data_IF_797576783424
#
_entry.id   IF_797576783424
#
_cell.length_a   1.000
_cell.length_b   1.000
_cell.length_c   1.000
_cell.angle_alpha   90.00
_cell.angle_beta   90.00
_cell.angle_gamma   90.00
#
_symmetry.space_group_name_H-M   'P 1'
#
loop_
_entity.id
_entity.type
_entity.pdbx_description
1 polymer ?
#
# COMPACT_ATOMS: atom_id res chain seq x y z
N UNK A 1 -32.30 11.35 15.50
CA UNK A 1 -31.73 10.70 14.65
C UNK A 1 -30.69 12.07 14.23
N UNK A 2 -29.18 11.76 13.85
CA UNK A 2 -28.50 11.97 13.74
C UNK A 2 -27.58 11.17 12.62
N UNK A 3 -27.96 11.45 11.34
CA UNK A 3 -27.29 10.70 10.02
C UNK A 3 -26.62 11.33 9.81
N UNK A 4 -25.15 10.37 9.41
CA UNK A 4 -23.95 11.52 9.00
C UNK A 4 -23.43 10.01 7.90
N UNK A 5 -22.46 10.58 6.76
CA UNK A 5 -22.17 9.98 5.60
C UNK A 5 -20.92 10.31 5.31
N UNK A 6 -19.68 10.21 5.43
CA UNK A 6 -18.54 10.71 5.33
C UNK A 6 -17.62 9.56 4.39
N UNK A 7 -17.31 10.28 3.14
CA UNK A 7 -15.99 9.73 2.68
C UNK A 7 -14.93 10.25 2.29
N UNK A 8 -13.89 9.25 2.48
CA UNK A 8 -12.28 10.21 2.47
C UNK A 8 -11.86 9.32 1.34
N UNK A 9 -11.22 10.10 0.71
CA UNK A 9 -10.45 9.55 -0.86
C UNK A 9 -9.05 10.16 -0.92
N UNK A 10 -8.34 8.85 -0.47
CA UNK A 10 -6.67 9.75 -0.33
C UNK A 10 -6.05 8.76 -1.89
N UNK A 11 -4.91 9.43 -2.27
CA UNK A 11 -4.41 9.27 -3.94
C UNK A 11 -2.97 9.32 -3.71
N UNK A 12 -1.95 8.50 -3.75
CA UNK A 12 -0.38 8.71 -3.50
C UNK A 12 -0.33 8.26 -4.85
N UNK A 13 0.80 8.96 -5.51
CA UNK A 13 1.44 8.43 -6.96
C UNK A 13 2.92 8.89 -6.49
N UNK A 14 3.55 7.56 -7.01
CA UNK A 14 5.21 7.29 -7.18
C UNK A 14 5.46 7.02 -8.15
N UNK A 15 6.53 7.83 -8.74
CA UNK A 15 7.07 7.70 -10.23
C UNK A 15 8.64 7.61 -10.24
N UNK A 16 9.32 6.88 -9.68
CA UNK A 16 10.71 6.55 -9.53
C UNK A 16 11.07 6.47 -10.96
N UNK A 17 12.63 6.76 -11.72
CA UNK A 17 12.65 6.82 -13.22
C UNK A 17 14.32 6.83 -12.79
N UNK A 18 14.84 6.21 -13.47
CA UNK A 18 16.53 5.42 -13.30
C UNK A 18 16.63 4.87 -15.00
N UNK A 19 17.98 5.57 -15.32
CA UNK A 19 18.56 5.03 -16.39
C UNK A 19 19.60 4.36 -16.36
N UNK A 20 19.97 3.48 -16.76
CA UNK A 20 20.87 2.34 -17.22
C UNK A 20 21.22 1.61 -18.55
N UNK A 21 22.58 1.27 -18.80
CA UNK A 21 22.34 0.73 -19.83
C UNK A 21 22.12 -0.86 -20.24
N UNK A 22 22.15 -1.35 -21.55
CA UNK A 22 21.51 -2.62 -21.75
C UNK A 22 22.55 -3.61 -20.83
N UNK A 23 21.62 -4.65 -20.16
CA UNK A 23 22.44 -5.77 -19.11
C UNK A 23 22.99 -5.10 -18.29
N UNK A 24 22.94 -4.25 -17.71
CA UNK A 24 23.10 -3.36 -16.23
C UNK A 24 21.78 -2.81 -15.92
N UNK A 25 21.68 -3.77 -13.93
CA UNK A 25 21.35 -3.33 -13.20
C UNK A 25 21.20 -2.30 -12.64
N UNK A 26 20.38 -1.58 -12.48
CA UNK A 26 20.52 -0.29 -12.23
C UNK A 26 19.66 -0.23 -10.69
N UNK A 27 19.47 0.78 -9.92
CA UNK A 27 18.56 0.73 -8.45
C UNK A 27 18.55 2.08 -8.03
N UNK A 28 17.19 2.63 -8.17
CA UNK A 28 17.13 3.37 -7.05
C UNK A 28 16.01 3.74 -6.04
N UNK A 29 16.60 4.43 -4.77
CA UNK A 29 15.91 4.34 -4.41
C UNK A 29 15.21 5.81 -3.50
N UNK A 30 14.14 5.81 -2.71
CA UNK A 30 13.68 7.35 -2.61
C UNK A 30 12.80 6.99 -1.04
N UNK A 31 13.09 7.60 0.16
CA UNK A 31 12.89 7.52 1.34
C UNK A 31 13.56 8.44 2.69
N UNK A 32 12.59 7.68 3.80
CA UNK A 32 13.40 8.18 5.04
C UNK A 32 13.12 7.52 5.93
N UNK A 33 14.65 7.18 6.98
CA UNK A 33 14.80 6.84 7.90
C UNK A 33 13.73 6.84 9.10
N UNK A 34 12.66 6.09 9.75
CA UNK A 34 11.94 6.10 10.71
C UNK A 34 12.78 5.99 11.62
N UNK A 35 13.39 6.75 13.34
CA UNK A 35 13.31 5.94 14.49
C UNK A 35 12.60 5.02 15.06
N UNK A 36 12.92 4.16 15.54
CA UNK A 36 12.36 3.83 16.92
C UNK A 36 12.84 3.61 17.64
N UNK A 37 12.30 3.74 18.87
CA UNK A 37 12.97 3.66 19.98
C UNK A 37 12.71 1.95 20.83
N UNK A 38 13.94 1.33 21.23
CA UNK A 38 13.96 0.08 21.51
C UNK A 38 14.48 -0.09 22.92
N UNK A 39 13.63 -0.23 23.76
CA UNK A 39 14.08 -0.60 25.54
C UNK A 39 14.41 -1.86 25.45
N UNK A 40 16.25 -1.98 25.35
CA UNK A 40 16.66 -3.06 25.83
C UNK A 40 17.08 -3.24 27.31
N UNK A 41 17.88 -4.71 28.18
CA UNK A 41 18.36 -4.63 29.27
C UNK A 41 19.19 -3.35 29.77
N UNK A 42 19.93 -2.93 28.69
CA UNK A 42 21.14 -2.36 28.64
C UNK A 42 20.56 -0.76 28.12
N UNK A 43 19.67 0.08 28.20
CA UNK A 43 19.20 0.70 28.10
C UNK A 43 18.38 1.49 26.91
N UNK A 44 17.52 2.57 26.62
CA UNK A 44 16.90 2.75 25.39
C UNK A 44 17.41 3.01 24.32
N UNK A 45 17.82 2.46 23.21
CA UNK A 45 18.31 2.19 21.75
C UNK A 45 17.33 2.85 20.56
N UNK A 46 17.73 3.37 19.61
CA UNK A 46 17.22 4.23 18.73
C UNK A 46 17.65 3.47 17.71
N UNK A 47 16.94 2.48 16.87
CA UNK A 47 16.65 2.01 15.73
C UNK A 47 16.59 2.42 14.43
N UNK A 48 16.74 2.31 13.33
CA UNK A 48 16.32 3.71 12.28
C UNK A 48 15.57 2.17 11.35
N UNK A 49 14.05 2.22 10.93
CA UNK A 49 13.68 1.54 10.10
C UNK A 49 13.89 2.28 8.88
N UNK A 50 13.37 1.49 7.60
CA UNK A 50 13.94 2.72 6.20
C UNK A 50 12.30 2.44 5.67
N UNK A 51 11.67 3.74 5.69
CA UNK A 51 10.56 3.56 4.90
C UNK A 51 11.03 4.38 3.24
N UNK A 52 11.14 3.53 2.40
CA UNK A 52 11.56 3.46 0.62
C UNK A 52 10.69 3.04 0.12
N UNK A 53 10.77 3.70 -1.12
CA UNK A 53 10.57 3.37 -2.59
C UNK A 53 11.53 3.18 -3.21
N UNK A 54 11.72 1.58 -3.75
CA UNK A 54 13.20 0.91 -4.48
C UNK A 54 12.43 0.56 -5.36
N UNK A 55 13.14 0.81 -6.54
CA UNK A 55 13.09 0.07 -7.62
C UNK A 55 14.12 0.18 -8.40
N UNK A 56 14.54 -1.48 -8.46
CA UNK A 56 15.80 -1.80 -9.05
C UNK A 56 15.39 -2.83 -10.17
N UNK A 57 15.60 -2.78 -11.64
CA UNK A 57 15.66 -2.84 -13.17
C UNK A 57 16.92 -3.30 -13.52
N UNK A 58 16.90 -4.40 -14.00
CA UNK A 58 17.81 -4.88 -15.37
C UNK A 58 17.33 -4.88 -16.72
N UNK A 59 17.55 -4.33 -17.71
CA UNK A 59 17.07 -4.40 -19.10
C UNK A 59 17.65 -5.16 -19.80
N UNK A 60 16.93 -5.88 -20.92
CA UNK A 60 18.35 -6.97 -22.21
C UNK A 60 17.28 -6.53 -23.15
N UNK A 61 17.70 -6.01 -23.79
CA UNK A 61 17.72 -5.04 -25.54
C UNK A 61 17.70 -6.26 -26.53
N UNK A 62 16.65 -6.87 -26.93
CA UNK A 62 16.71 -7.98 -28.26
C UNK A 62 16.87 -7.42 -29.75
N UNK A 63 16.92 -8.11 -30.40
CA UNK A 63 16.95 -8.22 -31.91
C UNK A 63 16.04 -7.51 -32.49
N UNK A 64 15.08 -7.81 -32.10
CA UNK A 64 13.08 -7.78 -32.78
C UNK A 64 12.71 -6.61 -31.93
N UNK A 65 13.82 -5.35 -31.05
CA UNK A 65 13.60 -4.16 -30.80
C UNK A 65 12.51 -4.35 -29.49
N UNK A 66 12.74 -5.03 -28.93
CA UNK A 66 11.74 -5.37 -27.91
C UNK A 66 12.58 -5.22 -26.55
N UNK A 67 12.17 -5.03 -25.22
CA UNK A 67 12.62 -4.71 -24.17
C UNK A 67 12.30 -5.62 -23.23
N UNK A 68 13.47 -6.74 -22.69
CA UNK A 68 13.11 -7.40 -21.84
C UNK A 68 13.48 -7.13 -20.41
N UNK A 69 12.41 -6.58 -19.36
CA UNK A 69 13.23 -5.69 -18.00
C UNK A 69 12.86 -6.81 -17.22
N UNK A 70 13.69 -7.28 -16.38
CA UNK A 70 13.64 -8.19 -15.06
C UNK A 70 13.64 -6.99 -14.28
N UNK A 71 12.99 -6.93 -13.08
CA UNK A 71 12.01 -5.90 -11.98
C UNK A 71 11.60 -6.19 -10.87
N UNK A 72 12.08 -5.42 -9.55
CA UNK A 72 11.83 -5.94 -8.09
C UNK A 72 11.38 -4.18 -7.67
N UNK A 73 10.48 -3.99 -7.25
CA UNK A 73 9.72 -3.06 -6.71
C UNK A 73 9.87 -3.23 -5.13
N UNK A 74 10.00 -2.42 -4.48
CA UNK A 74 9.88 -2.79 -2.82
C UNK A 74 9.45 -1.21 -2.20
N UNK A 75 8.45 -1.07 -1.48
CA UNK A 75 7.92 -0.54 -0.74
C UNK A 75 7.33 -0.12 0.60
N UNK A 76 8.14 0.15 1.69
CA UNK A 76 7.90 0.42 2.81
C UNK A 76 7.48 1.88 3.36
N UNK A 77 5.84 1.57 3.73
CA UNK A 77 5.81 3.24 4.19
C UNK A 77 5.11 2.77 5.90
N UNK A 78 5.44 3.80 6.92
CA UNK A 78 4.68 3.68 7.75
C UNK A 78 3.18 3.59 7.55
N UNK A 79 2.48 3.10 8.41
CA UNK A 79 0.68 2.55 8.24
C UNK A 79 0.49 3.06 10.51
N UNK A 80 0.05 4.50 10.15
CA UNK A 80 -0.51 4.94 11.24
C UNK A 80 -1.99 4.61 11.87
N UNK A 81 -2.59 3.54 10.81
CA UNK A 81 -3.50 2.90 11.61
C UNK A 81 -3.45 1.94 12.70
N UNK A 82 -2.14 1.37 12.44
CA UNK A 82 -1.73 0.37 13.76
C UNK A 82 -0.26 0.76 13.95
N UNK A 83 -0.74 0.98 14.84
CA UNK A 83 0.49 1.57 16.07
C UNK A 83 0.61 1.55 17.61
N UNK A 84 2.11 0.75 18.22
CA UNK A 84 2.19 0.19 19.11
C UNK A 84 3.25 1.48 19.98
N UNK A 85 2.59 1.89 21.32
CA UNK A 85 3.14 2.54 21.76
C UNK A 85 3.90 4.38 21.03
N UNK A 86 2.85 4.52 20.12
CA UNK A 86 3.30 5.46 19.49
C UNK A 86 3.93 5.72 18.51
N UNK A 87 4.60 4.44 17.96
CA UNK A 87 5.52 4.03 16.77
C UNK A 87 4.16 3.06 15.52
N UNK A 88 4.37 4.05 14.59
CA UNK A 88 3.46 3.20 13.48
C UNK A 88 4.21 1.74 12.92
N UNK A 89 3.07 1.02 12.49
CA UNK A 89 3.52 -0.01 11.63
C UNK A 89 4.25 -0.06 10.41
N UNK A 90 5.10 -0.75 9.42
CA UNK A 90 5.42 -0.33 8.33
C UNK A 90 4.91 -1.73 7.79
N UNK A 91 3.87 -0.97 6.27
CA UNK A 91 3.20 -1.86 5.84
C UNK A 91 4.55 -2.21 4.74
N UNK A 92 4.37 -3.42 4.30
CA UNK A 92 5.94 -3.73 2.88
C UNK A 92 4.68 -3.95 1.87
N UNK A 93 5.15 -3.42 0.49
CA UNK A 93 5.02 -3.96 -0.66
C UNK A 93 6.18 -4.52 -1.74
N UNK A 94 6.39 -5.66 -1.81
CA UNK A 94 6.90 -6.32 -2.51
C UNK A 94 6.72 -6.77 -4.10
N UNK A 95 7.07 -6.39 -5.11
CA UNK A 95 6.55 -7.50 -6.61
C UNK A 95 8.23 -7.48 -7.04
N UNK A 96 8.00 -8.86 -7.87
CA UNK A 96 9.09 -8.88 -8.19
C UNK A 96 8.79 -9.70 -9.75
N UNK A 97 9.04 -9.10 -11.00
CA UNK A 97 8.56 -9.83 -12.28
C UNK A 97 9.81 -9.66 -13.55
N UNK A 98 9.36 -10.46 -14.60
CA UNK A 98 9.92 -10.31 -15.75
C UNK A 98 8.89 -10.25 -16.66
N UNK A 99 9.36 -8.49 -17.54
CA UNK A 99 8.16 -8.56 -19.18
C UNK A 99 8.77 -7.72 -19.81
N UNK A 100 8.19 -8.55 -21.07
CA UNK A 100 8.89 -7.86 -22.72
C UNK A 100 7.97 -6.71 -22.70
N UNK A 101 8.57 -5.90 -23.07
CA UNK A 101 7.65 -4.77 -23.83
C UNK A 101 8.66 -4.38 -24.76
N UNK A 102 7.44 -3.79 -25.98
CA UNK A 102 8.00 -2.22 -27.23
C UNK A 102 8.92 -1.56 -25.92
N UNK A 103 9.71 -1.05 -26.87
CA UNK A 103 9.95 0.71 -26.79
C UNK A 103 9.00 1.73 -26.69
N UNK A 104 9.30 2.47 -25.88
CA UNK A 104 7.93 3.28 -25.01
C UNK A 104 6.66 2.96 -25.10
N UNK A 105 6.82 1.78 -24.90
CA UNK A 105 5.06 1.04 -24.18
C UNK A 105 4.77 1.03 -23.23
N UNK A 106 4.03 1.55 -22.37
CA UNK A 106 3.46 0.98 -21.02
C UNK A 106 2.80 0.25 -20.50
N UNK A 107 3.43 -0.99 -19.94
CA UNK A 107 2.43 -2.31 -19.14
C UNK A 107 2.38 -2.08 -18.07
N UNK A 108 0.99 -3.09 -17.74
CA UNK A 108 0.74 -2.99 -16.36
C UNK A 108 0.98 -4.21 -15.47
N UNK A 109 2.19 -3.80 -14.80
CA UNK A 109 3.15 -5.25 -14.30
C UNK A 109 2.48 -6.05 -13.06
N UNK A 110 1.66 -5.48 -12.41
CA UNK A 110 1.14 -6.32 -11.07
C UNK A 110 0.01 -4.89 -10.51
N UNK A 111 -0.71 -5.30 -9.47
CA UNK A 111 -1.89 -5.02 -8.70
C UNK A 111 -2.56 -5.31 -7.27
N UNK A 112 -2.97 -4.40 -6.29
CA UNK A 112 -3.37 -5.41 -5.31
C UNK A 112 -4.80 -4.66 -5.06
N UNK A 113 -6.14 -5.23 -5.10
CA UNK A 113 -7.45 -4.68 -5.04
C UNK A 113 -7.86 -5.73 -3.94
N UNK A 114 -7.94 -4.62 -3.07
CA UNK A 114 -8.82 -5.15 -1.17
C UNK A 114 -10.08 -4.09 -1.60
N UNK A 115 -11.11 -5.05 -0.85
CA UNK A 115 -12.79 -4.71 -0.29
C UNK A 115 -12.61 -5.01 0.89
N UNK A 116 -12.65 -4.65 1.61
CA UNK A 116 -13.65 -4.52 3.29
C UNK A 116 -14.75 -3.99 3.40
N UNK A 117 -15.67 -4.86 3.61
CA UNK A 117 -17.05 -4.27 4.05
C UNK A 117 -17.30 -5.04 5.58
N UNK A 118 -17.98 -4.10 6.31
CA UNK A 118 -17.88 -3.85 7.36
C UNK A 118 -19.59 -3.63 7.87
N UNK A 119 -20.31 -4.67 8.16
CA UNK A 119 -21.35 -4.13 8.79
C UNK A 119 -21.71 -4.31 10.42
N UNK A 120 -21.79 -2.99 11.01
CA UNK A 120 -22.30 -3.20 12.50
C UNK A 120 -23.86 -2.86 12.47
N UNK A 121 -24.39 -3.61 13.64
CA UNK A 121 -25.51 -3.45 13.98
C UNK A 121 -26.06 -3.19 15.35
N UNK A 122 -25.71 -1.99 15.91
CA UNK A 122 -25.77 -1.83 17.82
C UNK A 122 -26.98 -1.89 18.19
N UNK A 123 -27.45 -1.59 19.27
CA UNK A 123 -28.98 -1.64 19.84
C UNK A 123 -29.42 -1.78 21.10
N UNK A 124 -30.37 -1.56 21.36
CA UNK A 124 -30.64 -2.68 22.85
C UNK A 124 -31.37 -3.39 22.88
N UNK A 125 -30.55 -4.30 23.05
CA UNK A 125 -31.21 -6.08 23.54
C UNK A 125 -32.50 -5.62 23.46
N UNK A 126 -33.52 -6.89 22.64
CA UNK A 126 -34.59 -7.44 23.09
C UNK A 126 -35.40 -5.81 22.08
N UNK A 127 -35.39 -5.02 22.34
CA UNK A 127 -35.82 -3.70 21.43
C UNK A 127 -35.60 -3.30 20.40
N UNK A 128 -34.70 -3.71 20.05
CA UNK A 128 -33.82 -3.90 18.57
C UNK A 128 -34.55 -4.45 17.38
N UNK A 129 -35.28 -5.84 18.19
CA UNK A 129 -35.50 -6.67 17.49
C UNK A 129 -37.19 -6.85 17.10
N UNK A 130 -37.49 -5.57 17.82
CA UNK A 130 -39.27 -5.69 18.02
C UNK A 130 -39.76 -5.38 16.46
N UNK A 131 -41.06 -5.67 15.89
CA UNK A 131 -41.28 -5.62 14.95
C UNK A 131 -42.09 -3.73 14.91
N UNK A 132 -41.88 -3.33 13.77
CA UNK A 132 -42.54 -1.61 13.74
C UNK A 132 -41.33 -0.64 14.40
N UNK A 133 -41.40 -0.97 15.33
CA UNK A 133 -40.62 -0.03 16.21
C UNK A 133 -39.08 0.09 16.67
N UNK A 134 -38.73 -1.32 15.95
CA UNK A 134 -37.13 -1.76 16.42
C UNK A 134 -36.00 -1.24 15.84
N UNK A 135 -36.71 -0.47 14.75
CA UNK A 135 -35.89 0.27 14.04
C UNK A 135 -35.24 1.77 14.69
N UNK A 136 -35.74 2.32 15.62
CA UNK A 136 -35.72 3.48 16.46
C UNK A 136 -34.70 3.32 17.61
N UNK A 137 -34.27 1.94 17.82
CA UNK A 137 -33.99 0.96 19.02
C UNK A 137 -32.10 0.82 18.51
N UNK A 138 -32.24 0.93 17.17
CA UNK A 138 -30.86 0.01 16.38
C UNK A 138 -30.20 1.14 15.93
N UNK A 139 -28.46 1.09 15.40
CA UNK A 139 -27.97 1.93 14.73
C UNK A 139 -27.23 0.98 13.40
N UNK A 140 -27.15 1.36 12.81
CA UNK A 140 -26.78 0.68 11.44
C UNK A 140 -25.34 1.28 11.42
N UNK A 141 -24.15 0.37 11.44
CA UNK A 141 -22.82 1.06 10.39
C UNK A 141 -22.68 -0.35 9.62
N UNK A 142 -22.49 1.05 8.62
CA UNK A 142 -22.14 0.47 7.36
C UNK A 142 -20.71 1.05 6.80
N UNK A 143 -19.37 0.50 6.92
CA UNK A 143 -18.62 0.82 6.30
C UNK A 143 -17.71 0.24 5.49
N UNK A 144 -17.73 0.51 4.12
CA UNK A 144 -16.46 -0.27 2.86
C UNK A 144 -15.43 0.34 2.78
N UNK A 145 -14.52 -0.37 2.87
CA UNK A 145 -12.56 0.28 2.60
C UNK A 145 -12.77 -0.46 1.43
N UNK A 146 -12.18 0.66 0.57
CA UNK A 146 -11.43 0.25 -0.99
C UNK A 146 -10.08 0.45 -0.67
N UNK A 147 -9.00 -0.32 -1.07
CA UNK A 147 -7.59 0.05 -1.32
C UNK A 147 -7.40 -0.73 -2.89
N UNK A 148 -6.93 0.05 -4.24
CA UNK A 148 -5.77 -0.46 -4.99
C UNK A 148 -4.89 0.53 -4.90
N UNK A 149 -4.02 -0.84 -5.40
CA UNK A 149 -2.46 -0.19 -5.69
C UNK A 149 -2.77 -1.18 -7.46
N UNK A 150 -1.49 0.13 -8.09
CA UNK A 150 -1.35 -0.81 -9.34
C UNK A 150 0.19 0.15 -10.10
N UNK A 151 0.81 -0.91 -10.01
CA UNK A 151 2.24 -0.67 -10.75
C UNK A 151 2.49 -0.42 -12.27
N UNK A 152 2.96 0.53 -12.52
CA UNK A 152 2.89 0.72 -14.54
C UNK A 152 4.68 0.66 -14.65
N UNK A 153 4.95 0.50 -15.39
CA UNK A 153 6.00 0.60 -16.14
C UNK A 153 5.87 1.02 -17.19
N UNK A 154 6.85 2.44 -17.69
CA UNK A 154 7.65 1.98 -19.46
C UNK A 154 9.10 1.81 -19.18
N UNK A 155 9.96 1.18 -20.39
CA UNK A 155 10.91 1.75 -20.78
C UNK A 155 11.61 2.71 -20.65
#
# INVERSE_FOLDING_TARGET
LSLAEQNNLAKVISSPRVMTVDNKEAKIIQGEDIPYLSISQNGTQVQFVEANLELTVTPHVTSENTILLELETHRDAPNFDTTIQGQPAITRNKAQTSVLLSDGETTVIGGIYIVDKADSNDGIPFLKDLPYIGYFFRVKHKEVTKKEMLVFITP
#
